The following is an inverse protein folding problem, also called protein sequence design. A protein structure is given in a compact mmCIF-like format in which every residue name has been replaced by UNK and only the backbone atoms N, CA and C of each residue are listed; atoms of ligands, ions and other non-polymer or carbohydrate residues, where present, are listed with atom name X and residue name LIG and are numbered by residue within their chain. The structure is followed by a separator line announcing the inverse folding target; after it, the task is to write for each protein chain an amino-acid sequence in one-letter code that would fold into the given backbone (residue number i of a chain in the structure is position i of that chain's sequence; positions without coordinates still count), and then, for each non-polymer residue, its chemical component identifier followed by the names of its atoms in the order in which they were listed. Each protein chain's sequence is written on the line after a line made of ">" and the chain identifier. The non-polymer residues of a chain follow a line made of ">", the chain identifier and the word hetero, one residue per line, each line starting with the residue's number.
data_IF_627028554608
#
_entry.id   IF_627028554608
#
_cell.length_a   1.000
_cell.length_b   1.000
_cell.length_c   1.000
_cell.angle_alpha   90.00
_cell.angle_beta   90.00
_cell.angle_gamma   90.00
#
_symmetry.space_group_name_H-M   'P 1'
#
loop_
_entity.id
_entity.type
_entity.pdbx_description
1 polymer ?
#
# COMPACT_ATOMS: atom_id res chain seq x y z
N UNK A 1 14.06 -50.67 -39.87
CA UNK A 1 13.12 -50.51 -39.16
C UNK A 1 12.56 -49.60 -38.42
N UNK A 2 11.82 -48.82 -38.42
CA UNK A 2 11.64 -47.30 -37.31
C UNK A 2 11.17 -48.73 -35.93
N UNK A 3 11.66 -48.12 -34.90
CA UNK A 3 11.19 -49.18 -33.94
C UNK A 3 9.68 -48.81 -33.52
N UNK A 4 8.65 -49.90 -33.21
CA UNK A 4 7.37 -49.52 -32.63
C UNK A 4 7.41 -49.45 -31.45
N UNK A 5 6.71 -48.42 -31.31
CA UNK A 5 6.26 -47.71 -29.58
C UNK A 5 5.73 -48.77 -28.86
N UNK A 6 6.06 -48.76 -27.16
CA UNK A 6 5.14 -49.88 -26.20
C UNK A 6 4.11 -48.95 -26.05
N UNK A 7 2.78 -49.74 -25.57
CA UNK A 7 1.96 -49.93 -24.98
C UNK A 7 2.05 -48.41 -24.05
N UNK A 8 2.79 -47.86 -23.01
CA UNK A 8 3.03 -46.89 -21.79
C UNK A 8 3.47 -45.89 -22.87
N UNK A 9 4.52 -46.16 -23.84
CA UNK A 9 4.85 -44.87 -24.91
C UNK A 9 3.50 -44.38 -25.64
N UNK A 10 2.71 -44.73 -26.11
CA UNK A 10 1.54 -44.57 -26.68
C UNK A 10 0.45 -43.82 -26.22
N UNK A 11 0.37 -44.77 -25.00
CA UNK A 11 -0.35 -43.79 -23.21
C UNK A 11 -0.03 -42.80 -23.24
N UNK A 12 1.26 -42.17 -23.28
CA UNK A 12 1.75 -40.74 -22.79
C UNK A 12 1.38 -39.91 -23.39
N UNK A 13 1.92 -40.23 -24.83
CA UNK A 13 1.80 -39.43 -26.09
C UNK A 13 -0.08 -38.84 -26.17
N UNK A 14 -0.77 -39.79 -26.03
CA UNK A 14 -2.29 -39.69 -26.05
C UNK A 14 -3.01 -39.27 -24.88
N UNK A 15 -2.28 -39.28 -24.14
CA UNK A 15 -3.03 -38.66 -22.78
C UNK A 15 -2.39 -37.16 -22.37
N UNK A 16 -0.94 -36.92 -22.87
CA UNK A 16 -0.06 -35.09 -22.84
C UNK A 16 -1.06 -34.10 -23.95
N UNK A 17 -1.77 -34.80 -25.08
CA UNK A 17 -1.91 -34.42 -26.07
C UNK A 17 -3.69 -34.07 -26.03
N UNK A 18 -3.86 -32.50 -26.32
CA UNK A 18 -5.38 -32.13 -26.15
C UNK A 18 -6.38 -32.61 -27.40
N UNK A 19 -5.75 -33.10 -28.35
CA UNK A 19 -6.66 -32.86 -29.90
C UNK A 19 -5.94 -34.24 -30.60
N UNK A 20 -5.00 -35.49 -29.76
CA UNK A 20 -4.56 -36.36 -30.39
C UNK A 20 -5.23 -37.27 -31.12
N UNK A 21 -5.26 -37.69 -31.97
CA UNK A 21 -6.17 -38.96 -32.67
C UNK A 21 -5.51 -40.47 -32.75
N UNK A 22 -6.08 -41.27 -32.63
CA UNK A 22 -5.76 -42.45 -32.69
C UNK A 22 -5.04 -42.75 -34.22
N UNK A 23 -5.13 -42.29 -35.31
CA UNK A 23 -4.70 -42.01 -36.37
C UNK A 23 -3.50 -42.13 -36.19
N UNK A 24 -3.27 -40.63 -35.83
CA UNK A 24 -2.26 -39.39 -35.40
C UNK A 24 -0.94 -40.56 -34.91
N UNK A 25 -1.39 -41.05 -33.79
CA UNK A 25 -0.76 -41.84 -33.22
C UNK A 25 -0.71 -42.84 -33.70
N UNK A 26 -1.07 -43.81 -34.59
CA UNK A 26 -1.05 -44.81 -35.28
C UNK A 26 0.35 -44.42 -36.40
N UNK A 27 0.29 -43.66 -37.03
CA UNK A 27 1.25 -43.15 -37.78
C UNK A 27 3.14 -42.90 -37.74
N UNK A 28 2.98 -42.45 -36.26
CA UNK A 28 4.14 -41.62 -34.78
C UNK A 28 4.67 -42.70 -34.85
N UNK A 29 3.87 -44.00 -34.42
CA UNK A 29 4.10 -44.73 -33.47
C UNK A 29 4.49 -45.98 -34.00
N UNK A 30 4.11 -46.40 -35.23
CA UNK A 30 4.08 -47.68 -36.07
C UNK A 30 3.25 -48.29 -35.41
N UNK A 31 2.04 -48.66 -34.74
CA UNK A 31 1.50 -49.77 -34.15
C UNK A 31 -0.35 -49.36 -34.78
N UNK A 32 -0.58 -50.13 -35.18
CA UNK A 32 -1.63 -50.53 -35.86
C UNK A 32 -2.82 -49.56 -35.16
N UNK A 33 -3.51 -48.64 -35.51
CA UNK A 33 -5.06 -48.04 -35.27
C UNK A 33 -5.73 -49.44 -34.21
N UNK A 34 -6.10 -50.51 -34.45
CA UNK A 34 -6.87 -51.53 -34.26
C UNK A 34 -6.03 -52.35 -32.55
N UNK A 35 -5.31 -52.02 -32.91
CA UNK A 35 -4.12 -52.37 -31.49
C UNK A 35 -4.29 -51.38 -30.65
N UNK A 36 -4.06 -49.81 -30.78
CA UNK A 36 -4.34 -48.07 -30.24
C UNK A 36 -5.82 -48.76 -29.63
N UNK A 37 -6.77 -49.01 -30.87
CA UNK A 37 -8.44 -48.96 -30.36
C UNK A 37 -8.43 -50.00 -29.34
N UNK A 38 -7.62 -51.32 -29.11
CA UNK A 38 -7.90 -52.90 -27.97
C UNK A 38 -7.43 -51.85 -27.20
N UNK A 39 -5.90 -51.14 -27.02
CA UNK A 39 -5.19 -50.89 -25.70
C UNK A 39 -6.09 -49.70 -24.98
N UNK A 40 -6.45 -48.76 -25.42
CA UNK A 40 -7.48 -47.53 -24.94
C UNK A 40 -9.11 -48.22 -24.54
N UNK A 41 -9.48 -48.95 -25.12
CA UNK A 41 -10.60 -49.85 -24.49
C UNK A 41 -10.54 -50.82 -23.29
N UNK A 42 -9.41 -51.73 -23.52
CA UNK A 42 -9.08 -52.20 -22.13
C UNK A 42 -8.15 -51.58 -21.43
N UNK A 43 -7.24 -50.65 -21.43
CA UNK A 43 -6.74 -49.59 -20.35
C UNK A 43 -7.46 -48.42 -20.53
N UNK A 44 -7.07 -47.75 -19.29
CA UNK A 44 -7.94 -46.75 -18.28
C UNK A 44 -7.64 -45.56 -18.73
N UNK A 45 -7.13 -45.23 -20.61
CA UNK A 45 -6.33 -44.76 -20.72
C UNK A 45 -7.24 -43.14 -21.28
N UNK A 46 -8.95 -43.09 -21.55
CA UNK A 46 -9.88 -42.00 -21.50
C UNK A 46 -9.42 -41.28 -19.91
N UNK A 47 -9.50 -42.36 -19.16
CA UNK A 47 -9.83 -42.05 -17.86
C UNK A 47 -8.26 -41.01 -17.23
N UNK A 48 -7.34 -41.56 -17.47
CA UNK A 48 -5.70 -41.14 -17.26
C UNK A 48 -6.00 -39.21 -17.83
N UNK A 49 -6.27 -39.57 -19.01
CA UNK A 49 -6.39 -38.18 -20.21
C UNK A 49 -7.26 -37.23 -19.40
N UNK A 50 -8.55 -37.38 -19.21
CA UNK A 50 -9.09 -37.05 -17.95
C UNK A 50 -8.47 -36.20 -17.07
N UNK A 51 -8.07 -37.18 -16.70
CA UNK A 51 -7.12 -36.81 -15.28
C UNK A 51 -5.88 -35.69 -15.22
N UNK A 52 -4.91 -36.41 -16.33
CA UNK A 52 -3.81 -35.36 -16.54
C UNK A 52 -4.57 -33.87 -16.83
N UNK A 53 -5.68 -33.62 -18.00
CA UNK A 53 -6.10 -32.41 -18.33
C UNK A 53 -6.70 -31.86 -16.71
N UNK A 54 -7.21 -32.74 -16.01
CA UNK A 54 -7.59 -31.72 -14.88
C UNK A 54 -6.79 -30.85 -14.20
N UNK A 55 -5.59 -31.98 -14.00
CA UNK A 55 -4.22 -31.29 -13.27
C UNK A 55 -3.85 -30.45 -13.90
N UNK A 56 -3.39 -30.55 -15.46
CA UNK A 56 -2.61 -29.19 -16.20
C UNK A 56 -3.84 -27.86 -15.68
N UNK A 57 -5.13 -27.61 -15.64
CA UNK A 57 -6.17 -27.42 -16.18
C UNK A 57 -5.97 -26.09 -14.31
N UNK A 58 -6.04 -27.26 -13.10
CA UNK A 58 -5.84 -26.61 -11.74
C UNK A 58 -4.29 -25.86 -11.73
N UNK A 59 -3.30 -26.18 -12.77
CA UNK A 59 -1.99 -25.38 -12.32
C UNK A 59 -1.74 -24.63 -13.39
N UNK A 60 -2.77 -24.67 -14.34
CA UNK A 60 -2.83 -23.06 -15.23
C UNK A 60 -3.84 -22.08 -14.15
N UNK A 61 -4.65 -22.35 -13.80
CA UNK A 61 -5.55 -21.64 -12.83
C UNK A 61 -4.95 -21.31 -11.60
N UNK A 62 -4.24 -22.28 -10.98
CA UNK A 62 -3.07 -21.58 -9.98
C UNK A 62 -1.60 -20.55 -10.60
N UNK A 63 -1.15 -20.59 -11.49
CA UNK A 63 -0.47 -20.09 -12.12
C UNK A 63 -1.33 -18.94 -12.35
N UNK A 64 -2.35 -18.76 -12.88
CA UNK A 64 -3.00 -17.58 -13.37
C UNK A 64 -3.23 -16.89 -12.17
N UNK A 65 -3.96 -17.16 -11.09
CA UNK A 65 -4.43 -16.74 -10.26
C UNK A 65 -3.36 -16.14 -9.31
N UNK A 66 -1.98 -16.61 -9.08
CA UNK A 66 -0.93 -16.02 -8.66
C UNK A 66 -0.14 -14.75 -9.55
N UNK A 67 -0.48 -14.86 -10.95
CA UNK A 67 0.17 -13.89 -11.98
C UNK A 67 -0.88 -12.83 -11.44
N UNK A 68 -2.08 -12.79 -11.30
CA UNK A 68 -2.69 -11.76 -11.47
C UNK A 68 -3.16 -11.22 -9.97
N UNK A 69 -2.47 -12.49 -8.67
CA UNK A 69 -2.55 -11.69 -7.16
C UNK A 69 -1.04 -10.96 -7.73
N UNK A 70 -0.13 -10.96 -7.98
CA UNK A 70 1.32 -10.29 -8.20
C UNK A 70 0.71 -8.99 -9.32
N UNK A 71 0.42 -8.79 -9.95
CA UNK A 71 -0.10 -7.91 -10.66
C UNK A 71 -0.78 -6.91 -10.11
N UNK A 72 -2.01 -7.31 -8.84
CA UNK A 72 -3.12 -6.52 -8.23
C UNK A 72 -2.19 -6.26 -6.89
N UNK A 73 -1.04 -6.98 -6.22
CA UNK A 73 -0.21 -6.52 -5.09
C UNK A 73 1.07 -5.42 -5.70
N UNK A 74 1.35 -5.41 -7.20
CA UNK A 74 2.45 -4.48 -7.62
C UNK A 74 1.52 -2.88 -7.90
N UNK A 75 0.35 -3.19 -8.49
CA UNK A 75 -1.13 -1.91 -8.68
C UNK A 75 -1.48 -1.13 -7.44
N UNK A 76 -1.25 -2.09 -5.83
CA UNK A 76 -1.43 -2.09 -4.74
C UNK A 76 -0.03 -1.02 -4.21
N UNK A 77 0.96 -1.59 -4.44
CA UNK A 77 2.31 -0.85 -3.93
C UNK A 77 2.72 0.77 -4.79
N UNK A 78 2.35 0.89 -6.04
CA UNK A 78 2.48 1.88 -6.87
C UNK A 78 1.52 2.72 -6.16
N UNK A 79 -0.07 2.61 -6.11
CA UNK A 79 -0.74 3.25 -5.11
C UNK A 79 -0.73 3.71 -3.92
N UNK A 80 0.18 3.45 -3.35
CA UNK A 80 0.65 3.07 -1.87
C UNK A 80 2.22 4.25 -1.86
N UNK A 81 2.80 4.39 -2.73
CA UNK A 81 3.76 5.14 -3.40
C UNK A 81 3.68 6.63 -3.30
N UNK A 82 2.14 6.53 -4.30
CA UNK A 82 1.28 7.83 -5.08
C UNK A 82 0.64 8.57 -3.41
N UNK A 83 0.39 7.66 -2.80
CA UNK A 83 -0.42 8.21 -1.73
C UNK A 83 0.42 8.52 -0.65
N UNK A 84 2.07 8.23 -0.46
CA UNK A 84 2.82 8.94 0.87
C UNK A 84 3.50 9.99 -0.17
N UNK A 85 3.23 9.81 -1.46
CA UNK A 85 4.49 10.96 -1.99
C UNK A 85 3.33 12.35 -1.64
N UNK A 86 1.66 12.44 -2.22
CA UNK A 86 0.82 13.56 -1.88
C UNK A 86 0.87 13.40 -0.49
N UNK A 87 0.81 12.83 0.52
CA UNK A 87 0.70 13.10 1.80
C UNK A 87 2.44 14.00 2.18
N UNK A 88 3.36 14.04 1.44
CA UNK A 88 3.84 14.07 2.01
C UNK A 88 4.37 15.43 1.40
N UNK A 89 3.77 16.21 0.13
CA UNK A 89 3.44 16.97 -0.82
C UNK A 89 2.90 17.97 0.44
N UNK A 90 1.48 17.60 0.48
CA UNK A 90 0.33 18.68 1.23
C UNK A 90 1.12 18.52 2.29
N UNK A 91 1.66 18.51 3.29
CA UNK A 91 2.77 18.31 4.46
C UNK A 91 3.68 19.46 4.39
N UNK A 92 4.38 18.98 3.46
CA UNK A 92 5.59 20.24 3.32
C UNK A 92 5.01 21.89 3.11
N UNK A 93 3.92 21.67 2.12
CA UNK A 93 3.02 23.14 1.99
C UNK A 93 2.34 23.75 2.87
N UNK A 94 1.91 22.44 3.45
CA UNK A 94 1.18 23.36 5.22
C UNK A 94 2.39 23.54 6.19
N UNK A 95 2.96 22.98 6.39
CA UNK A 95 4.59 23.17 7.07
C UNK A 95 5.03 24.15 6.96
N UNK A 96 5.10 24.45 5.38
CA UNK A 96 5.70 26.20 4.89
C UNK A 96 5.14 27.35 5.01
N UNK A 97 3.75 27.32 4.82
CA UNK A 97 2.90 28.28 5.46
C UNK A 97 2.74 28.51 6.97
N UNK A 98 2.75 27.96 7.82
CA UNK A 98 3.01 27.48 9.22
C UNK A 98 4.40 28.61 9.50
N UNK A 99 5.55 27.87 8.95
CA UNK A 99 6.73 28.78 8.86
C UNK A 99 6.69 29.91 8.53
N UNK A 100 6.15 30.42 7.55
CA UNK A 100 6.04 31.89 6.79
C UNK A 100 5.21 32.95 8.04
N UNK A 101 3.87 32.41 8.35
CA UNK A 101 2.96 32.79 10.08
C UNK A 101 3.88 32.86 10.88
N UNK A 102 4.66 31.59 11.51
CA UNK A 102 5.64 32.03 12.53
C UNK A 102 6.54 33.14 12.54
N UNK A 103 7.00 33.24 11.35
CA UNK A 103 8.00 34.55 11.02
C UNK A 103 7.19 36.00 10.95
N UNK A 104 6.23 36.08 10.46
CA UNK A 104 5.65 37.55 10.18
C UNK A 104 5.26 37.49 12.08
N UNK A 105 4.56 36.78 12.66
CA UNK A 105 4.54 36.73 14.23
C UNK A 105 5.79 37.53 14.82
N UNK A 106 6.67 36.80 14.95
CA UNK A 106 8.20 36.71 15.20
C UNK A 106 9.00 38.32 14.65
N UNK A 107 8.74 39.01 13.18
CA UNK A 107 8.73 40.02 13.34
C UNK A 107 7.73 41.10 13.72
N UNK A 108 6.53 41.25 14.28
CA UNK A 108 5.84 41.65 14.74
C UNK A 108 6.25 41.76 15.85
N UNK A 109 6.98 40.45 16.76
CA UNK A 109 6.93 40.71 18.57
C UNK A 109 8.24 41.58 18.36
N UNK A 110 9.31 41.69 17.99
CA UNK A 110 10.49 42.78 17.34
C UNK A 110 10.44 44.38 16.94
N UNK A 111 9.33 43.94 16.55
CA UNK A 111 9.07 45.47 16.57
C UNK A 111 8.10 46.09 17.37
N UNK A 112 7.27 45.59 17.74
CA UNK A 112 6.72 45.86 19.50
C UNK A 112 7.79 45.50 20.42
N UNK A 113 8.97 44.94 21.01
CA UNK A 113 10.00 45.09 21.29
C UNK A 113 10.44 46.74 21.01
N UNK A 114 11.04 46.85 19.91
CA UNK A 114 11.88 48.02 19.52
C UNK A 114 10.98 49.13 19.94
N UNK A 115 9.26 49.34 19.71
CA UNK A 115 9.04 50.48 19.65
C UNK A 115 8.79 50.93 21.15
N UNK A 116 8.63 49.72 22.12
CA UNK A 116 8.45 50.13 23.78
C UNK A 116 10.21 50.45 23.99
N UNK A 117 11.17 50.18 23.46
CA UNK A 117 12.56 50.78 23.62
C UNK A 117 12.55 52.13 23.17
N UNK A 118 11.98 52.63 22.44
CA UNK A 118 11.81 54.13 22.24
C UNK A 118 11.01 54.74 22.39
N UNK A 119 10.44 54.52 24.05
CA UNK A 119 9.34 55.21 24.69
C UNK A 119 7.56 55.72 23.72
N UNK A 120 7.68 54.87 23.03
CA UNK A 120 6.27 54.86 22.10
C UNK A 120 4.81 54.03 22.78
N UNK A 121 4.15 55.28 22.82
CA UNK A 121 3.00 54.76 23.66
C UNK A 121 2.24 53.53 23.81
N UNK A 122 1.86 53.02 24.41
CA UNK A 122 1.54 51.27 25.38
C UNK A 122 0.54 50.94 24.56
N UNK A 123 -0.66 51.94 24.53
CA UNK A 123 -2.52 52.00 23.64
C UNK A 123 -1.67 51.83 22.43
N UNK A 124 -1.00 52.83 21.89
CA UNK A 124 -0.86 52.60 20.38
C UNK A 124 -0.36 51.53 19.80
N UNK A 125 1.10 51.09 20.30
CA UNK A 125 1.54 50.12 19.89
C UNK A 125 0.57 48.25 20.28
N UNK A 126 -0.05 48.85 21.18
CA UNK A 126 -1.32 47.68 21.20
C UNK A 126 -2.42 47.36 19.90
N UNK A 127 -2.77 48.70 19.71
CA UNK A 127 -3.77 48.92 19.19
C UNK A 127 -3.12 48.57 17.53
N UNK A 128 -2.08 49.35 17.36
CA UNK A 128 -1.41 48.95 15.93
C UNK A 128 -1.03 46.82 15.83
N UNK A 129 -0.68 46.72 17.14
CA UNK A 129 -0.40 45.01 16.89
C UNK A 129 -1.64 44.14 16.72
N UNK A 130 -2.52 44.55 17.30
CA UNK A 130 -4.25 43.90 17.21
C UNK A 130 -4.16 44.59 15.73
N UNK A 131 -4.39 45.19 15.04
CA UNK A 131 -4.59 45.55 13.17
C UNK A 131 -3.56 44.82 12.95
N UNK A 132 -2.29 44.53 12.75
CA UNK A 132 -1.32 43.60 12.00
C UNK A 132 -1.78 42.19 12.60
N UNK A 133 -1.94 41.79 13.72
CA UNK A 133 -2.44 40.06 14.07
C UNK A 133 -4.01 39.74 13.33
N UNK A 134 -4.97 40.67 13.41
CA UNK A 134 -6.07 40.51 12.45
C UNK A 134 -5.63 40.11 10.89
N UNK A 135 -5.03 40.48 10.53
CA UNK A 135 -4.44 40.18 9.36
C UNK A 135 -3.95 38.32 9.18
N UNK A 136 -3.36 37.85 10.14
CA UNK A 136 -2.69 36.57 10.36
C UNK A 136 -4.32 35.80 10.50
N UNK A 137 -4.54 34.87 9.40
CA UNK A 137 -5.80 34.28 9.53
C UNK A 137 -5.49 32.56 10.46
N UNK A 138 -6.20 33.25 12.05
CA UNK A 138 -5.99 31.77 12.63
C UNK A 138 -6.81 30.59 11.95
N UNK A 139 -7.53 30.80 11.28
CA UNK A 139 -8.13 29.84 10.43
C UNK A 139 -7.23 29.22 9.35
N UNK A 140 -6.66 29.96 9.11
CA UNK A 140 -5.55 29.36 8.00
C UNK A 140 -4.44 28.59 8.83
N UNK A 141 -3.91 29.00 10.01
CA UNK A 141 -3.28 28.19 10.94
C UNK A 141 -3.95 26.63 11.39
N UNK A 142 -5.30 26.85 11.53
CA UNK A 142 -5.96 25.67 12.24
C UNK A 142 -6.35 24.66 11.05
N UNK A 143 -6.57 25.03 9.08
CA UNK A 143 -6.27 24.25 8.35
C UNK A 143 -5.09 23.85 8.37
N UNK A 144 -4.15 24.18 8.25
CA UNK A 144 -2.65 23.79 8.30
C UNK A 144 -2.42 22.52 9.33
N UNK A 145 -2.91 22.91 10.56
CA UNK A 145 -2.81 21.82 11.16
C UNK A 145 -3.65 20.68 11.14
N UNK A 146 -4.65 21.30 10.90
CA UNK A 146 -5.35 20.02 10.17
C UNK A 146 -5.06 18.91 9.57
N UNK A 147 -4.26 19.67 8.27
CA UNK A 147 -3.77 19.08 7.22
C UNK A 147 -2.53 18.39 7.30
N UNK A 148 -1.62 18.82 8.05
CA UNK A 148 -0.83 18.05 8.74
C UNK A 148 -0.57 16.85 9.76
N UNK A 149 -1.74 17.27 9.88
CA UNK A 149 -1.98 15.89 10.94
C UNK A 149 -2.77 14.25 10.63
N UNK A 150 -3.78 15.08 9.28
CA UNK A 150 -3.99 14.22 8.08
C UNK A 150 -3.11 13.27 7.43
N UNK A 151 -2.38 14.22 7.02
CA UNK A 151 -1.03 13.80 6.35
C UNK A 151 0.09 12.80 7.09
N UNK A 152 0.68 13.27 8.47
CA UNK A 152 0.94 11.95 9.52
C UNK A 152 0.04 10.84 10.01
N UNK A 153 -1.20 10.97 9.80
CA UNK A 153 -1.77 9.58 9.60
C UNK A 153 -1.96 8.99 8.43
N UNK A 154 -2.19 9.78 7.39
CA UNK A 154 -1.78 8.85 6.07
C UNK A 154 -0.38 8.10 5.32
N UNK A 155 0.24 9.09 6.11
CA UNK A 155 1.70 8.50 6.00
C UNK A 155 2.25 7.54 7.15
N UNK A 156 1.26 6.96 8.37
CA UNK A 156 1.72 6.09 9.43
C UNK A 156 1.02 5.27 8.52
N UNK A 157 -0.38 4.79 8.06
CA UNK A 157 -1.01 3.84 7.60
C UNK A 157 -0.75 3.50 6.27
N UNK A 158 0.44 4.18 5.83
CA UNK A 158 0.58 3.40 4.39
C UNK A 158 1.74 2.46 4.79
N UNK A 159 2.50 3.19 5.52
CA UNK A 159 4.02 2.94 6.13
C UNK A 159 3.39 1.64 7.06
N UNK A 160 2.71 1.41 7.65
CA UNK A 160 2.47 0.34 8.51
C UNK A 160 3.08 0.85 10.18
N UNK A 161 3.31 2.20 9.88
CA UNK A 161 4.23 2.32 11.29
C UNK A 161 3.21 2.91 12.37
N UNK A 162 3.20 1.77 13.32
CA UNK A 162 2.96 2.21 14.48
C UNK A 162 4.23 2.71 15.17
N UNK A 163 4.08 3.43 17.01
CA UNK A 163 4.99 4.01 17.47
C UNK A 163 5.63 2.79 17.87
N UNK A 164 6.58 1.85 17.01
CA UNK A 164 7.37 0.66 16.93
C UNK A 164 7.96 1.08 18.89
N UNK A 165 8.44 1.91 18.98
CA UNK A 165 8.62 2.39 20.54
C UNK A 165 8.01 3.42 21.08
N UNK A 166 6.74 3.28 21.60
CA UNK A 166 6.31 4.44 22.12
C UNK A 166 7.67 5.23 23.40
N UNK A 167 8.23 4.55 24.16
CA UNK A 167 9.04 5.31 25.29
C UNK A 167 10.20 6.15 24.25
N UNK A 168 10.82 5.79 23.25
CA UNK A 168 11.99 6.11 22.74
C UNK A 168 11.04 7.61 21.86
N UNK A 169 9.57 7.24 21.45
CA UNK A 169 8.81 8.43 20.94
C UNK A 169 8.29 9.36 21.76
N UNK A 170 8.30 9.01 23.20
CA UNK A 170 8.30 10.03 24.08
C UNK A 170 9.60 10.85 24.94
N UNK A 171 10.84 9.81 24.98
CA UNK A 171 11.91 10.77 25.18
C UNK A 171 12.70 11.50 24.11
N UNK A 172 12.20 11.32 22.90
CA UNK A 172 12.56 12.40 21.54
C UNK A 172 11.63 13.67 21.48
N UNK A 173 10.44 13.58 22.47
CA UNK A 173 9.60 14.69 22.49
C UNK A 173 10.20 15.76 23.45
N UNK A 174 10.57 14.90 24.55
CA UNK A 174 10.77 15.24 26.07
C UNK A 174 12.05 16.46 25.60
N UNK A 175 12.86 15.52 24.76
CA UNK A 175 14.54 16.25 24.73
C UNK A 175 14.06 17.59 23.68
N UNK A 176 12.74 18.11 23.57
CA UNK A 176 12.11 19.41 22.55
C UNK A 176 11.48 19.97 23.80
N UNK A 177 12.33 20.30 25.11
CA UNK A 177 11.03 20.71 26.24
C UNK A 177 9.66 20.81 26.48
N UNK A 178 9.02 19.77 25.19
CA UNK A 178 7.70 19.38 25.74
C UNK A 178 7.53 18.28 26.54
N UNK A 179 6.44 18.68 27.42
CA UNK A 179 6.08 17.04 28.49
C UNK A 179 5.09 16.46 27.53
N UNK A 180 5.01 15.03 27.13
CA UNK A 180 4.30 14.31 26.78
C UNK A 180 3.21 13.63 28.11
N UNK A 181 1.86 14.27 27.82
CA UNK A 181 0.68 13.93 28.33
C UNK A 181 0.29 12.55 28.30
N UNK A 182 0.47 11.75 28.50
CA UNK A 182 -0.58 10.12 28.25
C UNK A 182 -1.86 10.72 28.47
N UNK A 183 -2.95 10.19 27.83
CA UNK A 183 -4.07 10.49 28.08
C UNK A 183 -4.18 8.94 29.54
N UNK A 184 -4.50 9.56 30.58
CA UNK A 184 -5.17 8.66 31.06
C UNK A 184 -6.07 7.56 31.10
N UNK A 185 -6.16 5.99 30.87
CA UNK A 185 -6.44 5.25 30.22
C UNK A 185 -8.27 5.06 30.89
N UNK A 186 -8.20 5.64 31.93
CA UNK A 186 -9.51 5.98 32.64
C UNK A 186 -10.53 6.81 32.03
N UNK A 187 -9.96 7.70 31.24
CA UNK A 187 -10.51 9.04 30.75
C UNK A 187 -10.89 8.68 28.96
N UNK A 188 -10.39 8.12 28.29
CA UNK A 188 -10.84 7.11 27.39
C UNK A 188 -12.19 6.22 27.05
N UNK A 189 -12.38 5.59 28.11
CA UNK A 189 -13.35 4.48 28.63
C UNK A 189 -14.52 5.16 28.89
N UNK A 190 -14.24 6.38 29.55
CA UNK A 190 -15.31 6.72 29.92
C UNK A 190 -16.18 7.56 28.84
N UNK A 191 -15.67 7.97 27.20
CA UNK A 191 -16.08 9.01 26.48
C UNK A 191 -16.43 7.95 25.46
N UNK A 192 -16.33 6.33 25.59
CA UNK A 192 -16.86 5.19 25.03
C UNK A 192 -18.46 4.79 25.02
N UNK A 193 -18.00 5.23 26.40
CA UNK A 193 -19.51 4.56 27.54
C UNK A 193 -20.97 5.29 28.20
N UNK A 194 -20.58 6.90 27.10
CA UNK A 194 -21.24 8.28 27.30
C UNK A 194 -21.69 8.34 26.46
#
# INVERSE_FOLDING_TARGET
>A
MARRWSEAECLRWFVEREKGSLNQLSELSGVPETTLKRWRSTGKWVSKRKQFQSELYQQIEAKTIDKASDELAEQWAKLSIEHLSGFQICRKIAEIKVRYIQRQLEALRIEEDLQRSLGADVSQIEAEQEQKMSEISLDALNTCSIVIDRCVKGERLVLSMEYLDLNRAIAAVERTGLQVVAPNISVMQELKNG
#
